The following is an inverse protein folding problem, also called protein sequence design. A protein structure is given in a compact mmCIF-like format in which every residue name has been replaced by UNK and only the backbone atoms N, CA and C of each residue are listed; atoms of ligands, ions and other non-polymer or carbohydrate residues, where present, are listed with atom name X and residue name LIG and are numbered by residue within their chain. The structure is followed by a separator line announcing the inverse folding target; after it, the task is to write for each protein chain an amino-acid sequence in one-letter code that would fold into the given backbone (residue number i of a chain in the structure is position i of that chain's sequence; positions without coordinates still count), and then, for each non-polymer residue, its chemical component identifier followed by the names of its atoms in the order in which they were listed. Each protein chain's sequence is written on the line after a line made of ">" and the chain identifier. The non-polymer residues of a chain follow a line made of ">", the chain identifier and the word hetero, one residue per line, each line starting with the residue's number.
data_IF_571082296771
#
_entry.id   IF_571082296771
#
_cell.length_a   1.000
_cell.length_b   1.000
_cell.length_c   1.000
_cell.angle_alpha   90.00
_cell.angle_beta   90.00
_cell.angle_gamma   90.00
#
_symmetry.space_group_name_H-M   'P 1'
#
loop_
_entity.id
_entity.type
_entity.pdbx_description
1 polymer ?
#
# COMPACT_ATOMS: atom_id res chain seq x y z
N UNK A 1 -9.29 -31.67 4.07
CA UNK A 1 -10.56 -31.46 3.37
C UNK A 1 -10.68 -29.90 3.47
N UNK A 2 -10.31 -29.43 1.60
CA UNK A 2 -10.60 -28.19 1.03
C UNK A 2 -10.17 -27.14 1.69
N UNK A 3 -9.51 -26.28 1.12
CA UNK A 3 -8.51 -24.94 0.99
C UNK A 3 -8.83 -24.76 -0.64
N UNK A 4 -10.02 -23.75 -0.59
CA UNK A 4 -10.40 -22.52 -2.02
C UNK A 4 -10.26 -21.54 -2.10
N UNK A 5 -8.70 -21.41 -2.61
CA UNK A 5 -8.09 -20.05 -3.08
C UNK A 5 -8.21 -19.67 -4.54
N UNK A 6 -9.44 -19.33 -4.83
CA UNK A 6 -9.13 -18.55 -5.93
C UNK A 6 -10.26 -17.52 -6.12
N UNK A 7 -9.85 -16.14 -6.17
CA UNK A 7 -10.34 -15.17 -5.88
C UNK A 7 -11.11 -14.24 -4.80
N UNK A 8 -11.22 -14.73 -3.56
CA UNK A 8 -11.42 -14.29 -2.79
C UNK A 8 -11.60 -14.44 -1.05
N UNK A 9 -10.97 -14.68 0.08
CA UNK A 9 -11.17 -14.47 1.22
C UNK A 9 -10.82 -16.31 1.66
N UNK A 10 -10.08 -15.74 2.84
CA UNK A 10 -9.86 -17.41 3.43
C UNK A 10 -11.13 -17.94 4.09
N UNK A 11 -11.79 -19.59 3.88
CA UNK A 11 -12.95 -20.13 4.57
C UNK A 11 -12.82 -20.16 6.11
N UNK A 12 -13.30 -19.45 7.11
CA UNK A 12 -12.54 -19.28 8.33
C UNK A 12 -12.99 -20.88 9.38
N UNK A 13 -13.80 -22.02 7.93
CA UNK A 13 -14.17 -23.40 8.67
C UNK A 13 -12.97 -24.03 7.90
N UNK A 14 -11.97 -23.77 6.99
CA UNK A 14 -10.94 -24.69 6.81
C UNK A 14 -9.75 -24.54 7.41
N UNK A 15 -9.90 -23.43 8.51
CA UNK A 15 -8.54 -22.82 9.62
C UNK A 15 -8.02 -24.10 10.61
N UNK A 16 -8.85 -25.21 10.85
CA UNK A 16 -8.58 -26.23 11.68
C UNK A 16 -7.49 -25.95 12.92
N UNK A 17 -6.73 -26.25 12.99
CA UNK A 17 -5.21 -26.77 14.06
C UNK A 17 -4.23 -25.49 13.19
N UNK A 18 -4.58 -24.34 11.76
CA UNK A 18 -3.83 -23.45 11.47
C UNK A 18 -3.37 -24.00 10.27
N UNK A 19 -2.79 -22.91 9.49
CA UNK A 19 -2.09 -22.83 8.07
C UNK A 19 -0.88 -22.75 8.31
N UNK A 20 0.03 -23.46 6.86
CA UNK A 20 1.25 -22.78 7.17
C UNK A 20 1.47 -21.77 5.95
N UNK A 21 2.50 -20.74 6.48
CA UNK A 21 2.64 -19.90 5.33
C UNK A 21 2.73 -20.10 3.58
N UNK A 22 3.95 -21.11 3.79
CA UNK A 22 4.09 -21.61 2.36
C UNK A 22 2.64 -22.23 1.46
N UNK A 23 2.20 -22.95 2.35
CA UNK A 23 0.31 -22.83 1.73
C UNK A 23 -0.24 -21.91 1.31
N UNK A 24 -0.26 -20.98 2.23
CA UNK A 24 -0.91 -19.59 1.80
C UNK A 24 -0.29 -18.87 0.53
N UNK A 25 0.86 -18.92 0.65
CA UNK A 25 1.51 -18.21 -0.85
C UNK A 25 1.57 -19.15 -1.92
N UNK A 26 1.86 -20.06 -1.93
CA UNK A 26 1.15 -21.51 -2.86
C UNK A 26 -0.24 -21.11 -3.45
N UNK A 27 -1.17 -20.80 -2.85
CA UNK A 27 -2.16 -20.40 -2.80
C UNK A 27 -3.04 -18.99 -3.61
N UNK A 28 -1.79 -18.42 -2.98
CA UNK A 28 -1.78 -16.94 -3.74
C UNK A 28 -1.84 -16.55 -5.06
N UNK A 29 -0.94 -17.30 -5.80
CA UNK A 29 -0.80 -17.19 -7.33
C UNK A 29 0.12 -15.72 -7.61
N UNK A 30 0.88 -15.09 -6.20
CA UNK A 30 1.78 -14.23 -6.76
C UNK A 30 2.62 -14.33 -7.78
N UNK A 31 1.97 -13.54 -9.00
CA UNK A 31 3.09 -13.55 -10.38
C UNK A 31 4.66 -13.07 -9.95
N UNK A 32 5.54 -13.60 -10.35
CA UNK A 32 6.64 -12.59 -10.96
C UNK A 32 6.78 -10.88 -10.48
N UNK A 33 7.55 -10.62 -9.57
CA UNK A 33 8.02 -8.80 -9.05
C UNK A 33 6.40 -9.42 -8.26
N UNK A 34 5.91 -10.04 -7.23
CA UNK A 34 4.93 -9.55 -6.67
C UNK A 34 5.03 -10.25 -5.26
N UNK A 35 4.50 -9.60 -4.02
CA UNK A 35 4.80 -10.64 -2.70
C UNK A 35 3.65 -11.00 -2.60
N UNK A 36 3.03 -12.38 -1.73
CA UNK A 36 2.05 -12.54 -1.27
C UNK A 36 1.95 -12.06 -0.04
N UNK A 37 0.87 -11.53 0.19
CA UNK A 37 0.29 -10.97 1.77
C UNK A 37 -1.52 -11.22 2.74
N UNK A 38 -1.32 -10.68 3.53
CA UNK A 38 -2.50 -11.79 4.00
C UNK A 38 -3.43 -9.69 4.38
N UNK A 39 -4.43 -9.50 3.98
CA UNK A 39 -5.71 -8.32 4.78
C UNK A 39 -6.75 -9.06 5.80
N UNK A 40 -6.89 -8.84 6.80
CA UNK A 40 -7.46 -8.97 7.76
C UNK A 40 -7.73 -8.17 8.88
N UNK A 41 -9.01 -7.27 9.10
CA UNK A 41 -9.56 -6.80 9.88
C UNK A 41 -9.05 -5.31 9.68
N UNK A 42 -8.28 -4.71 8.18
CA UNK A 42 -7.83 -3.96 7.63
C UNK A 42 -6.49 -3.37 8.55
N UNK A 43 -5.57 -4.85 8.30
CA UNK A 43 -4.29 -4.50 8.42
C UNK A 43 -3.71 -5.43 7.01
N UNK A 44 -2.46 -4.94 6.75
CA UNK A 44 -1.85 -5.83 5.70
C UNK A 44 -0.36 -6.36 6.33
N UNK A 45 0.13 -7.67 6.04
CA UNK A 45 1.01 -7.93 6.42
C UNK A 45 1.80 -9.11 5.32
N UNK A 46 3.41 -9.30 4.94
CA UNK A 46 3.61 -10.32 3.87
C UNK A 46 3.42 -11.23 5.30
N UNK A 47 3.31 -12.39 4.02
CA UNK A 47 3.55 -14.03 4.90
C UNK A 47 4.77 -14.37 4.82
N UNK A 48 4.95 -14.97 5.97
CA UNK A 48 5.76 -15.85 6.73
C UNK A 48 5.94 -16.90 6.03
N UNK A 49 6.78 -17.85 5.34
CA UNK A 49 6.94 -19.31 4.83
C UNK A 49 7.06 -19.94 5.93
N UNK A 50 7.16 -19.58 6.89
CA UNK A 50 7.68 -20.72 8.06
C UNK A 50 6.76 -20.31 8.93
N UNK A 51 5.80 -19.68 9.30
CA UNK A 51 4.77 -19.64 10.32
C UNK A 51 3.47 -20.03 9.87
N UNK A 52 3.06 -21.01 11.19
CA UNK A 52 1.96 -21.38 11.05
C UNK A 52 0.84 -20.44 11.78
N UNK A 53 -0.27 -20.27 10.46
CA UNK A 53 -1.32 -19.24 11.18
C UNK A 53 -2.36 -19.37 11.47
N UNK A 54 -2.93 -19.31 13.03
CA UNK A 54 -4.13 -19.33 13.38
C UNK A 54 -5.31 -19.20 13.29
N UNK A 55 -6.57 -19.93 13.59
CA UNK A 55 -8.03 -18.75 13.30
C UNK A 55 -7.91 -17.20 13.88
N UNK A 56 -7.16 -16.59 15.31
CA UNK A 56 -7.13 -15.49 15.35
C UNK A 56 -6.25 -14.51 13.94
N UNK A 57 -5.69 -15.31 13.92
CA UNK A 57 -4.80 -14.29 12.75
C UNK A 57 -5.67 -14.55 11.47
N UNK A 58 -6.15 -15.22 10.85
CA UNK A 58 -6.67 -15.49 9.51
C UNK A 58 -8.08 -15.19 9.38
N UNK A 59 -9.14 -14.46 10.68
CA UNK A 59 -10.30 -14.58 10.69
C UNK A 59 -10.67 -13.31 11.71
N UNK A 60 -11.35 -12.29 11.18
CA UNK A 60 -11.67 -10.89 11.51
C UNK A 60 -12.87 -11.19 12.37
N UNK A 61 -13.21 -9.71 13.36
CA UNK A 61 -14.01 -9.98 14.35
C UNK A 61 -15.03 -10.09 13.84
N UNK A 62 -15.75 -10.05 12.79
CA UNK A 62 -16.97 -10.16 12.52
C UNK A 62 -16.90 -11.43 11.61
N UNK A 63 -15.86 -12.32 12.25
CA UNK A 63 -16.06 -13.91 11.49
C UNK A 63 -15.78 -14.14 9.85
N UNK A 64 -15.02 -13.52 9.39
CA UNK A 64 -14.70 -12.90 8.04
C UNK A 64 -13.29 -13.73 8.04
N UNK A 65 -12.93 -14.57 7.17
CA UNK A 65 -11.39 -14.53 6.80
C UNK A 65 -10.58 -13.73 5.86
N UNK A 66 -9.90 -14.01 6.59
CA UNK A 66 -8.59 -13.07 5.80
C UNK A 66 -8.56 -13.06 4.38
N UNK A 67 -8.25 -11.76 3.52
CA UNK A 67 -8.22 -11.74 2.15
C UNK A 67 -6.92 -12.39 1.76
N UNK A 68 -6.33 -13.31 1.03
CA UNK A 68 -4.85 -13.67 0.55
C UNK A 68 -5.15 -12.68 -0.76
N UNK A 69 -3.98 -12.17 -1.03
CA UNK A 69 -3.68 -11.20 -2.27
C UNK A 69 -2.39 -11.36 -2.34
N UNK A 70 -1.65 -10.80 -3.44
CA UNK A 70 -0.40 -9.80 -3.95
C UNK A 70 -0.27 -8.60 -3.92
N UNK A 71 0.88 -8.12 -3.59
CA UNK A 71 1.44 -6.71 -3.92
C UNK A 71 2.65 -6.35 -4.63
N UNK A 72 2.57 -5.61 -5.33
CA UNK A 72 4.13 -5.31 -5.63
C UNK A 72 5.50 -5.33 -4.98
N UNK A 73 6.25 -6.33 -5.09
CA UNK A 73 7.15 -6.37 -4.05
C UNK A 73 8.52 -5.00 -4.40
N UNK A 74 9.02 -4.72 -3.48
CA UNK A 74 9.82 -3.32 -3.11
C UNK A 74 11.23 -3.50 -3.68
N UNK A 75 11.89 -2.45 -4.65
CA UNK A 75 12.85 -2.17 -4.40
C UNK A 75 13.69 -1.05 -4.79
N UNK A 76 14.69 -0.68 -5.50
CA UNK A 76 15.15 0.67 -6.03
C UNK A 76 15.42 0.95 -6.83
N UNK A 77 14.91 2.32 -7.60
CA UNK A 77 15.00 2.48 -9.14
C UNK A 77 14.05 4.02 -9.83
N UNK A 78 14.15 4.55 -10.82
CA UNK A 78 14.26 5.39 -11.30
C UNK A 78 12.76 6.36 -11.62
N UNK A 79 13.04 7.80 -11.82
CA UNK A 79 13.19 8.91 -12.98
C UNK A 79 11.56 9.39 -13.41
N UNK A 80 11.46 10.40 -13.21
CA UNK A 80 10.21 11.20 -13.84
C UNK A 80 10.01 12.10 -15.45
N UNK A 81 9.00 11.84 -15.71
CA UNK A 81 9.24 12.77 -17.38
C UNK A 81 7.92 13.99 -17.15
N UNK A 82 8.17 14.80 -18.28
CA UNK A 82 7.15 16.28 -17.90
C UNK A 82 5.55 16.24 -18.40
N UNK A 83 4.85 16.78 -17.64
CA UNK A 83 3.24 17.21 -18.18
C UNK A 83 2.14 15.77 -18.57
N UNK A 84 1.71 15.64 -17.22
CA UNK A 84 0.24 14.92 -16.86
C UNK A 84 -0.77 15.01 -18.08
N UNK A 85 -1.32 13.71 -18.45
CA UNK A 85 -2.23 13.59 -19.63
C UNK A 85 -3.52 13.68 -19.40
N UNK A 86 -4.76 14.66 -19.77
CA UNK A 86 -5.99 14.84 -19.42
C UNK A 86 -6.69 13.32 -18.58
N UNK A 87 -6.38 11.97 -19.07
CA UNK A 87 -6.47 10.75 -19.23
C UNK A 87 -5.98 10.12 -18.01
N UNK A 88 -4.70 10.43 -17.32
CA UNK A 88 -4.06 10.18 -15.85
C UNK A 88 -4.35 11.15 -15.30
N UNK A 89 -5.04 12.68 -15.22
CA UNK A 89 -5.57 13.18 -14.53
C UNK A 89 -7.48 12.60 -14.27
N UNK A 90 -7.97 12.58 -15.08
CA UNK A 90 -9.21 11.43 -14.85
C UNK A 90 -8.97 10.28 -13.93
N UNK A 91 -7.93 9.50 -14.63
CA UNK A 91 -8.35 7.77 -13.43
C UNK A 91 -7.63 8.42 -12.28
N UNK A 92 -6.57 9.19 -11.60
CA UNK A 92 -6.24 9.58 -10.63
C UNK A 92 -7.66 10.35 -9.73
N UNK A 93 -8.06 11.06 -10.51
CA UNK A 93 -9.49 11.83 -9.81
C UNK A 93 -10.27 10.95 -9.33
N UNK A 94 -10.81 9.75 -10.23
CA UNK A 94 -11.50 8.74 -10.23
C UNK A 94 -11.11 8.26 -8.95
N UNK A 95 -9.79 7.46 -9.01
CA UNK A 95 -9.60 6.65 -7.84
C UNK A 95 -9.13 7.18 -6.62
N UNK A 96 -9.51 8.65 -6.35
CA UNK A 96 -9.09 9.79 -5.27
C UNK A 96 -10.44 9.42 -4.69
N UNK A 97 -10.98 10.00 -5.50
CA UNK A 97 -12.71 9.68 -5.14
C UNK A 97 -13.08 8.62 -4.74
N UNK A 98 -12.81 7.62 -5.16
CA UNK A 98 -13.62 6.08 -4.67
C UNK A 98 -12.04 5.58 -3.21
N UNK A 99 -11.10 6.06 -3.62
CA UNK A 99 -10.20 6.35 -1.84
C UNK A 99 -10.96 6.62 -0.69
N UNK A 100 -11.34 7.80 -1.13
CA UNK A 100 -11.88 8.98 -0.27
C UNK A 100 -13.26 8.61 0.46
N UNK A 101 -14.15 7.97 -0.55
CA UNK A 101 -15.19 7.24 -0.30
C UNK A 101 -15.70 5.96 0.66
N UNK A 102 -14.64 5.40 0.20
CA UNK A 102 -13.97 3.77 0.65
C UNK A 102 -13.04 3.44 1.85
N UNK A 103 -12.18 3.89 2.17
CA UNK A 103 -10.86 3.92 2.66
C UNK A 103 -10.82 5.40 3.37
N UNK A 104 -10.76 6.32 3.30
CA UNK A 104 -10.64 7.51 4.58
C UNK A 104 -12.33 8.43 4.29
N UNK A 105 -13.02 7.45 4.98
CA UNK A 105 -14.22 8.86 5.36
C UNK A 105 -14.16 9.92 5.80
N UNK A 106 -13.20 10.51 6.62
CA UNK A 106 -12.60 11.88 7.26
C UNK A 106 -12.29 13.04 5.92
N UNK A 107 -12.34 12.19 4.56
CA UNK A 107 -12.15 12.95 3.50
C UNK A 107 -10.63 12.77 2.94
N UNK A 108 -10.00 13.39 2.06
CA UNK A 108 -8.66 13.64 1.37
C UNK A 108 -8.41 15.36 1.37
N UNK A 109 -7.15 15.58 1.29
CA UNK A 109 -6.94 16.92 0.52
C UNK A 109 -6.74 16.70 -0.65
N UNK A 110 -6.46 16.83 -2.06
CA UNK A 110 -6.45 16.43 -3.38
C UNK A 110 -6.55 17.86 -4.01
N UNK A 111 -5.13 18.20 -5.38
CA UNK A 111 -4.92 18.90 -5.98
C UNK A 111 -6.03 18.55 -7.32
N UNK A 112 -7.35 18.60 -6.93
CA UNK A 112 -8.34 18.68 -8.14
C UNK A 112 -8.28 19.57 -9.61
N UNK A 113 -6.85 20.06 -10.04
CA UNK A 113 -6.51 21.16 -10.74
C UNK A 113 -5.44 20.61 -11.74
N UNK A 114 -4.89 19.58 -11.08
CA UNK A 114 -3.24 19.19 -11.78
C UNK A 114 -3.89 17.62 -11.40
N UNK A 115 -4.01 17.18 -10.78
CA UNK A 115 -4.01 16.09 -10.08
C UNK A 115 -2.83 15.06 -9.59
N UNK A 116 -1.55 15.96 -9.46
CA UNK A 116 -0.30 16.20 -8.74
C UNK A 116 -0.06 15.55 -7.27
N UNK A 117 -1.05 15.75 -6.41
CA UNK A 117 -0.60 15.19 -5.00
C UNK A 117 -1.81 14.91 -4.12
N UNK A 118 -1.93 14.02 -3.19
CA UNK A 118 -3.04 13.81 -2.48
C UNK A 118 -2.31 13.75 -1.20
N UNK A 119 -3.21 14.12 0.08
CA UNK A 119 -3.19 14.17 1.61
C UNK A 119 -3.95 13.48 2.06
N UNK A 120 -3.57 12.61 2.56
CA UNK A 120 -4.55 12.00 3.61
C UNK A 120 -4.25 12.64 5.27
N UNK A 121 -4.87 13.14 5.89
CA UNK A 121 -4.63 14.13 6.97
C UNK A 121 -4.69 13.33 8.15
N UNK A 122 -5.27 12.64 7.97
CA UNK A 122 -5.52 11.86 9.65
C UNK A 122 -5.06 9.98 9.23
N UNK A 123 -4.48 9.88 8.67
CA UNK A 123 -3.69 8.20 8.10
C UNK A 123 -3.27 7.79 9.57
N UNK A 124 -4.37 6.34 9.62
CA UNK A 124 -4.12 5.57 10.81
C UNK A 124 -2.81 4.84 10.64
N UNK A 125 -1.99 4.83 11.92
CA UNK A 125 -0.47 4.38 11.53
C UNK A 125 -0.57 3.04 12.32
N UNK A 126 0.48 2.16 11.93
CA UNK A 126 0.05 0.60 12.28
C UNK A 126 1.02 0.57 14.03
N UNK A 127 0.08 -0.43 14.64
CA UNK A 127 0.75 -0.44 16.55
C UNK A 127 1.98 -0.04 16.78
N UNK A 128 3.45 -0.72 16.17
CA UNK A 128 4.39 0.25 16.16
C UNK A 128 4.68 0.90 16.28
N UNK A 129 4.07 1.96 15.76
CA UNK A 129 4.34 3.44 15.76
C UNK A 129 3.52 4.05 16.95
N UNK A 130 2.92 3.26 17.71
CA UNK A 130 2.00 4.03 19.38
C UNK A 130 2.88 4.76 19.93
N UNK A 131 4.15 4.34 20.38
CA UNK A 131 4.76 4.77 21.04
C UNK A 131 5.20 6.96 21.01
N UNK A 132 4.49 6.98 19.39
CA UNK A 132 5.16 7.93 18.47
C UNK A 132 3.84 9.07 18.29
N UNK A 133 3.25 7.73 17.90
CA UNK A 133 2.03 8.47 17.39
C UNK A 133 0.83 7.45 16.68
N UNK A 134 -0.01 7.72 17.13
CA UNK A 134 -1.30 7.34 16.35
C UNK A 134 -2.47 6.99 15.13
N UNK A 135 -1.69 8.23 14.71
CA UNK A 135 -1.73 8.52 13.24
C UNK A 135 -1.19 10.08 12.87
N UNK A 136 -1.13 10.12 11.18
CA UNK A 136 -0.36 10.89 11.13
C UNK A 136 -0.83 11.97 9.27
N UNK A 137 -0.93 12.88 9.00
CA UNK A 137 -1.12 13.06 7.51
C UNK A 137 0.17 12.50 6.94
N UNK A 138 -0.31 12.00 5.52
CA UNK A 138 0.77 11.39 4.57
C UNK A 138 0.19 11.96 3.24
N UNK A 139 1.09 12.35 2.56
CA UNK A 139 1.15 12.80 1.47
C UNK A 139 1.86 12.02 -0.37
N UNK A 140 0.98 11.61 -0.56
CA UNK A 140 1.41 10.49 -2.26
C UNK A 140 1.50 11.84 -3.34
N UNK A 141 2.74 11.72 -4.16
CA UNK A 141 3.12 12.74 -5.13
C UNK A 141 3.03 11.84 -6.37
N UNK A 142 2.01 12.23 -6.91
CA UNK A 142 1.61 11.49 -8.39
C UNK A 142 2.66 11.56 -9.42
N UNK A 143 3.31 10.85 -10.03
CA UNK A 143 4.10 11.06 -11.40
C UNK A 143 3.05 11.28 -12.66
N UNK A 144 3.91 12.05 -13.37
CA UNK A 144 3.04 12.39 -14.42
C UNK A 144 2.46 11.82 -15.47
N UNK A 145 2.94 10.03 -15.49
CA UNK A 145 2.83 9.22 -16.71
C UNK A 145 1.69 8.15 -14.77
N UNK A 146 1.39 8.66 -13.76
CA UNK A 146 0.41 7.26 -13.37
C UNK A 146 -0.72 7.27 -14.25
N UNK A 147 -1.42 6.43 -14.29
CA UNK A 147 -1.12 4.78 -13.27
C UNK A 147 -0.05 4.18 -14.46
N UNK A 148 0.53 4.66 -15.19
CA UNK A 148 1.61 3.43 -16.16
C UNK A 148 2.45 3.47 -15.35
N UNK A 149 3.22 4.48 -14.56
CA UNK A 149 3.80 3.83 -13.27
C UNK A 149 3.62 4.51 -11.74
N UNK A 150 4.05 3.62 -10.84
CA UNK A 150 3.51 3.87 -9.24
C UNK A 150 4.05 5.03 -8.88
N UNK A 151 3.39 5.93 -7.70
CA UNK A 151 4.12 6.43 -7.02
C UNK A 151 5.66 6.10 -6.52
N UNK A 152 6.47 6.92 -5.97
CA UNK A 152 8.04 6.89 -5.43
C UNK A 152 7.67 6.70 -4.49
N UNK A 153 7.30 6.57 -3.31
CA UNK A 153 7.74 6.45 -2.09
C UNK A 153 6.15 7.05 -1.40
N UNK A 154 6.67 8.16 -0.06
CA UNK A 154 5.16 8.59 0.09
C UNK A 154 5.75 9.54 1.65
N UNK A 155 5.14 10.70 1.78
CA UNK A 155 5.29 11.16 2.52
C UNK A 155 4.95 11.60 3.53
N UNK A 156 6.10 11.54 5.10
CA UNK A 156 5.47 11.92 6.09
C UNK A 156 5.75 13.66 6.43
N UNK A 157 4.95 14.45 8.10
CA UNK A 157 5.37 15.27 8.13
C UNK A 157 7.04 15.38 8.89
N UNK A 158 7.67 16.16 8.15
CA UNK A 158 9.08 16.36 9.27
C UNK A 158 9.43 15.99 10.78
N UNK A 159 8.42 16.98 11.31
CA UNK A 159 8.45 16.67 12.64
C UNK A 159 7.99 15.52 13.21
N UNK A 160 7.61 14.19 12.82
CA UNK A 160 7.49 12.96 13.33
C UNK A 160 8.65 12.15 13.67
N UNK A 161 8.87 12.13 14.82
CA UNK A 161 9.68 11.10 15.57
C UNK A 161 10.04 10.28 14.73
N UNK A 162 11.71 10.17 14.47
CA UNK A 162 12.36 9.23 13.58
C UNK A 162 11.40 7.69 13.44
N UNK A 163 11.67 7.22 12.34
CA UNK A 163 10.77 6.00 11.84
C UNK A 163 11.13 4.86 12.45
N UNK A 164 10.76 3.72 12.92
CA UNK A 164 10.83 2.55 13.50
C UNK A 164 12.38 1.83 12.43
N UNK A 165 12.43 2.28 11.58
CA UNK A 165 13.33 1.60 10.64
C UNK A 165 13.78 2.70 9.49
N UNK A 166 15.23 2.47 9.16
CA UNK A 166 16.13 3.49 7.74
C UNK A 166 15.02 3.74 6.66
N UNK A 167 13.85 3.97 6.73
CA UNK A 167 13.81 4.09 5.03
C UNK A 167 12.65 5.33 5.72
N UNK A 168 13.31 6.52 6.04
CA UNK A 168 12.41 7.88 6.16
C UNK A 168 13.72 8.70 6.72
N UNK A 169 13.48 9.81 5.43
CA UNK A 169 14.94 10.58 5.13
C UNK A 169 14.47 11.69 4.79
N UNK A 170 15.44 12.96 5.14
CA UNK A 170 15.33 13.96 4.29
C UNK A 170 15.47 14.83 3.53
N UNK A 171 15.62 13.50 2.51
CA UNK A 171 15.97 13.51 0.93
C UNK A 171 14.94 12.47 0.24
N UNK A 172 14.64 12.58 -0.93
CA UNK A 172 14.20 12.01 -1.63
C UNK A 172 15.53 11.45 -3.11
N UNK A 173 14.97 10.31 -3.08
CA UNK A 173 15.66 9.69 -4.43
C UNK A 173 14.76 8.81 -5.38
N UNK A 174 15.66 8.06 -6.54
CA UNK A 174 14.63 7.42 -6.82
C UNK A 174 13.48 8.21 -8.17
N UNK A 175 13.64 9.16 -8.25
CA UNK A 175 12.96 9.81 -9.15
C UNK A 175 12.01 10.51 -8.52
N UNK A 176 11.92 10.22 -7.09
CA UNK A 176 10.67 11.01 -5.93
C UNK A 176 10.90 12.76 -6.30
N UNK A 177 9.75 13.17 -6.33
CA UNK A 177 9.70 14.98 -5.98
C UNK A 177 10.88 15.08 -4.76
N UNK A 178 11.52 16.29 -4.43
CA UNK A 178 12.24 17.13 -3.49
C UNK A 178 10.66 18.19 -3.08
N UNK A 179 10.19 18.71 -3.77
CA UNK A 179 9.19 19.60 -3.28
C UNK A 179 8.50 19.13 -1.85
N UNK A 180 8.11 18.40 -1.57
CA UNK A 180 7.58 18.34 -0.25
C UNK A 180 8.52 18.31 0.78
N UNK A 181 9.79 17.95 0.67
CA UNK A 181 11.01 17.95 1.78
C UNK A 181 10.89 19.16 1.60
N UNK A 182 10.34 20.48 0.96
CA UNK A 182 11.00 22.10 1.22
C UNK A 182 9.99 22.34 1.92
N UNK A 183 8.76 21.74 2.15
CA UNK A 183 7.50 22.14 2.33
C UNK A 183 7.10 21.24 3.54
N UNK A 184 8.10 20.94 4.54
CA UNK A 184 8.36 20.18 6.02
C UNK A 184 7.91 18.60 5.95
N UNK A 185 7.97 18.12 4.70
CA UNK A 185 8.05 17.03 4.64
C UNK A 185 8.96 15.82 4.52
N UNK A 186 8.88 14.63 4.75
CA UNK A 186 10.12 13.53 5.19
C UNK A 186 9.85 12.42 3.99
N UNK A 187 11.19 12.10 3.10
CA UNK A 187 10.16 10.75 2.08
C UNK A 187 10.02 9.42 3.08
N UNK A 188 9.18 8.87 3.19
CA UNK A 188 9.40 7.69 3.13
C UNK A 188 9.45 6.50 1.61
N UNK A 189 10.68 5.95 2.11
CA UNK A 189 11.29 5.21 1.26
C UNK A 189 10.80 3.84 0.60
N UNK A 190 9.64 3.72 -0.51
CA UNK A 190 9.08 2.92 -1.29
C UNK A 190 9.26 2.76 -2.58
N UNK A 191 9.57 2.32 -2.87
CA UNK A 191 9.87 1.93 -4.43
C UNK A 191 9.29 0.65 -4.49
N UNK A 192 8.52 -0.01 -6.26
CA UNK A 192 8.01 -1.17 -6.57
C UNK A 192 9.07 -1.18 -7.49
N UNK A 193 9.44 -2.69 -7.74
CA UNK A 193 10.39 -3.45 -8.87
C UNK A 193 9.51 -2.83 -10.20
N UNK A 194 10.34 -2.98 -10.91
CA UNK A 194 9.90 -2.50 -12.48
C UNK A 194 9.10 -3.91 -12.89
N UNK A 195 8.05 -3.81 -13.73
CA UNK A 195 7.14 -5.02 -14.65
C UNK A 195 6.27 -5.67 -13.08
N UNK A 196 6.54 -5.33 -11.37
CA UNK A 196 5.88 -5.99 -10.81
C UNK A 196 4.45 -4.74 -10.73
N UNK A 197 4.46 -3.44 -11.17
CA UNK A 197 3.32 -2.82 -11.15
C UNK A 197 2.73 -3.24 -12.29
N UNK A 198 1.78 -3.53 -12.30
CA UNK A 198 0.63 -3.80 -13.46
C UNK A 198 -0.67 -2.70 -13.31
N UNK A 199 -0.45 -1.73 -13.93
CA UNK A 199 -1.93 -1.05 -14.20
C UNK A 199 -2.45 -1.62 -15.46
N UNK A 200 -3.66 -1.67 -15.52
CA UNK A 200 -4.55 -1.49 -16.45
C UNK A 200 -5.95 -0.60 -17.04
N UNK A 201 -5.76 -0.47 -18.52
CA UNK A 201 -6.66 0.35 -18.86
C UNK A 201 -7.97 0.79 -17.99
N UNK A 202 -8.89 -0.40 -17.39
CA UNK A 202 -9.79 -0.32 -16.34
C UNK A 202 -9.25 -0.67 -15.11
N UNK A 203 -9.03 0.83 -14.72
CA UNK A 203 -8.03 0.75 -13.47
C UNK A 203 -8.27 0.15 -12.21
N UNK A 204 -9.63 -0.57 -12.18
CA UNK A 204 -10.33 -1.17 -11.16
C UNK A 204 -9.48 -2.52 -11.18
N UNK A 205 -9.57 -3.04 -12.44
CA UNK A 205 -8.77 -4.40 -12.56
C UNK A 205 -7.60 -4.65 -12.90
N UNK A 206 -6.38 -3.16 -12.78
CA UNK A 206 -4.92 -3.11 -11.91
C UNK A 206 -4.45 -2.86 -10.85
N UNK A 207 -3.50 -3.01 -10.67
CA UNK A 207 -2.64 -1.97 -9.72
C UNK A 207 -3.49 -0.90 -9.39
N UNK A 208 -3.39 0.30 -8.77
CA UNK A 208 -3.93 1.38 -8.29
C UNK A 208 -3.91 1.52 -6.88
N UNK A 209 -4.24 3.46 -6.82
CA UNK A 209 -4.21 4.03 -5.59
C UNK A 209 -4.75 2.94 -4.47
N UNK A 210 -5.91 1.90 -4.32
CA UNK A 210 -6.04 0.92 -3.50
C UNK A 210 -4.94 0.31 -2.55
N UNK A 211 -4.01 -0.40 -4.48
CA UNK A 211 -2.85 -1.45 -4.14
C UNK A 211 -1.67 -0.48 -3.81
N UNK A 212 -1.53 0.89 -3.75
CA UNK A 212 -0.52 1.37 -2.88
C UNK A 212 -0.78 1.63 -1.70
N UNK A 213 -2.00 1.94 -1.36
CA UNK A 213 -2.26 2.13 0.38
C UNK A 213 -2.06 1.15 0.94
N UNK A 214 -2.31 -0.03 0.50
CA UNK A 214 -2.21 -1.35 1.05
C UNK A 214 -0.40 -1.77 1.35
N UNK A 215 0.24 -1.13 0.39
CA UNK A 215 2.10 -1.11 0.38
C UNK A 215 2.27 -0.51 1.07
N UNK A 216 1.98 1.07 1.54
CA UNK A 216 2.02 2.13 2.48
C UNK A 216 1.84 1.76 3.51
N UNK A 217 0.61 0.65 3.81
CA UNK A 217 0.35 0.37 5.25
C UNK A 217 1.25 -0.84 5.81
N UNK A 218 1.84 -1.63 4.57
CA UNK A 218 2.86 -2.46 5.13
C UNK A 218 3.98 -2.18 5.50
N UNK A 219 4.81 -1.29 4.42
CA UNK A 219 5.93 -0.62 4.40
C UNK A 219 5.85 0.23 6.18
N UNK A 220 4.68 1.37 6.30
CA UNK A 220 4.95 1.17 8.02
C UNK A 220 5.14 0.42 8.88
N UNK A 221 3.92 -0.73 8.82
CA UNK A 221 3.70 -2.00 9.80
C UNK A 221 4.90 -2.79 9.56
N UNK A 222 5.62 -3.00 9.19
CA UNK A 222 6.71 -3.96 9.03
C UNK A 222 8.20 -3.35 9.45
N UNK A 223 9.13 -4.03 10.34
CA UNK A 223 10.21 -3.62 10.23
C UNK A 223 11.29 -4.04 9.33
N UNK A 224 11.97 -3.45 8.62
CA UNK A 224 13.02 -3.40 7.24
C UNK A 224 13.96 -4.46 7.58
#
# INVERSE_FOLDING_TARGET
>A
MAIIINGRRIDPNSIGNGVRGSDLIAHSRAGYGRRPIIESGGRVSQIDPNKRYGTSELVDKRGRGAKLTSMPDRSKGYGLADNRSRESRRIITEQVYDVATHMFRQGVDFDEENADWLVVPDYPLPHIWRSIARSTALLIDFPNDFPMRPPVGFYLPADLPMAHDSHFFDFAAHGASQAPIHEGWKWYCVYIHSGAWRPARNWRHGDNLFTYFHLIREALGNRG
#
